data_IF_695985608960
#
_entry.id   IF_695985608960
#
_cell.length_a   1.000
_cell.length_b   1.000
_cell.length_c   1.000
_cell.angle_alpha   90.00
_cell.angle_beta   90.00
_cell.angle_gamma   90.00
#
_symmetry.space_group_name_H-M   'P 1'
#
loop_
_entity.id
_entity.type
_entity.pdbx_description
1 polymer ?
#
# COMPACT_ATOMS: atom_id res chain seq x y z
N UNK A 1 28.10 -17.65 -17.26
CA UNK A 1 27.08 -18.67 -17.71
C UNK A 1 26.59 -18.70 -19.22
N UNK A 2 26.10 -19.63 -19.49
CA UNK A 2 25.65 -19.97 -21.44
C UNK A 2 24.54 -20.53 -21.20
N UNK A 3 23.70 -20.43 -22.55
CA UNK A 3 22.31 -21.14 -22.64
C UNK A 3 23.08 -21.45 -23.87
N UNK A 4 22.49 -23.14 -23.97
CA UNK A 4 23.14 -23.70 -25.27
C UNK A 4 24.62 -23.41 -25.87
N UNK A 5 25.35 -23.25 -24.91
CA UNK A 5 26.62 -22.79 -24.83
C UNK A 5 26.89 -22.26 -25.41
N UNK A 6 26.44 -20.69 -25.58
CA UNK A 6 26.46 -19.36 -25.89
C UNK A 6 26.18 -18.40 -24.80
N UNK A 7 27.11 -17.73 -24.66
CA UNK A 7 27.21 -16.44 -23.23
C UNK A 7 26.06 -15.88 -23.78
N UNK A 8 25.24 -15.35 -22.86
CA UNK A 8 24.08 -14.65 -22.93
C UNK A 8 24.58 -13.05 -22.33
N UNK A 9 23.98 -11.83 -23.13
CA UNK A 9 24.11 -10.27 -22.06
C UNK A 9 23.55 -10.44 -20.56
N UNK A 10 23.84 -10.98 -19.79
CA UNK A 10 23.72 -11.02 -18.20
C UNK A 10 23.59 -9.28 -17.64
N UNK A 11 22.75 -9.15 -17.15
CA UNK A 11 22.49 -7.75 -16.37
C UNK A 11 22.61 -7.96 -15.30
N UNK A 12 23.82 -7.27 -14.25
CA UNK A 12 24.09 -7.79 -13.03
C UNK A 12 23.61 -6.78 -11.87
N UNK A 13 22.64 -7.14 -10.63
CA UNK A 13 22.16 -6.12 -10.00
C UNK A 13 22.38 -6.63 -8.41
N UNK A 14 22.45 -5.75 -7.48
CA UNK A 14 22.91 -6.12 -6.01
C UNK A 14 23.92 -5.89 -5.26
N UNK A 15 24.50 -6.31 -4.12
CA UNK A 15 25.49 -6.32 -3.36
C UNK A 15 26.40 -7.51 -3.83
N UNK A 16 27.79 -7.57 -2.66
CA UNK A 16 29.01 -8.90 -2.85
C UNK A 16 28.14 -10.10 -2.60
N UNK A 17 27.24 -9.68 -1.25
CA UNK A 17 26.87 -11.29 -0.89
C UNK A 17 25.57 -11.32 -1.43
N UNK A 18 24.58 -10.35 -2.40
CA UNK A 18 23.38 -11.18 -2.88
C UNK A 18 23.60 -10.56 -4.08
N UNK A 19 23.80 -11.15 -5.33
CA UNK A 19 23.77 -11.02 -6.59
C UNK A 19 22.73 -11.45 -7.62
N UNK A 20 21.99 -10.58 -8.41
CA UNK A 20 20.97 -11.03 -9.17
C UNK A 20 21.55 -11.39 -10.99
N UNK A 21 21.51 -12.12 -11.28
CA UNK A 21 21.68 -12.08 -12.81
C UNK A 21 20.36 -11.72 -13.61
N UNK A 22 20.31 -11.16 -14.83
CA UNK A 22 18.88 -11.19 -15.28
C UNK A 22 19.04 -11.01 -17.05
N UNK A 23 18.52 -11.92 -17.81
CA UNK A 23 18.55 -11.80 -19.22
C UNK A 23 17.15 -11.90 -19.37
N UNK A 24 16.91 -11.67 -20.72
CA UNK A 24 15.57 -11.50 -21.25
C UNK A 24 15.70 -10.80 -22.62
N UNK A 25 14.98 -11.51 -23.62
CA UNK A 25 15.12 -11.33 -25.02
C UNK A 25 13.35 -11.52 -25.43
N UNK A 26 13.15 -10.90 -26.24
CA UNK A 26 12.03 -10.45 -26.84
C UNK A 26 11.71 -11.03 -27.96
N UNK A 27 12.89 -11.40 -28.80
CA UNK A 27 12.61 -11.86 -30.21
C UNK A 27 13.46 -13.20 -30.41
N UNK A 28 13.84 -14.01 -28.97
CA UNK A 28 14.39 -15.27 -29.09
C UNK A 28 13.41 -16.04 -28.08
N UNK A 29 13.09 -17.57 -28.59
CA UNK A 29 12.75 -18.00 -27.82
C UNK A 29 13.16 -19.60 -27.87
N UNK A 30 13.12 -20.61 -27.30
CA UNK A 30 13.32 -22.01 -27.21
C UNK A 30 12.63 -22.58 -28.39
N UNK A 31 13.85 -23.52 -29.08
CA UNK A 31 13.48 -24.48 -30.42
C UNK A 31 12.29 -25.55 -29.55
N UNK A 32 12.14 -26.45 -29.93
CA UNK A 32 11.50 -27.65 -29.76
C UNK A 32 12.69 -28.73 -28.97
N UNK A 33 12.70 -29.28 -27.48
CA UNK A 33 13.99 -29.96 -27.52
C UNK A 33 14.45 -29.78 -26.25
N UNK A 34 15.55 -30.48 -25.68
CA UNK A 34 16.42 -29.83 -24.46
C UNK A 34 17.23 -28.98 -24.54
N UNK A 35 17.42 -28.04 -23.72
CA UNK A 35 17.95 -27.09 -23.44
C UNK A 35 18.98 -27.20 -22.42
N UNK A 36 20.23 -26.24 -22.39
CA UNK A 36 20.76 -26.81 -21.44
C UNK A 36 21.41 -25.16 -20.57
N UNK A 37 21.01 -24.78 -19.35
CA UNK A 37 21.84 -23.79 -18.68
C UNK A 37 23.37 -24.36 -18.00
N UNK A 38 24.60 -23.90 -18.47
CA UNK A 38 25.73 -24.22 -17.32
C UNK A 38 25.81 -23.19 -17.07
N UNK A 39 25.85 -23.27 -15.64
CA UNK A 39 26.44 -22.16 -14.77
C UNK A 39 28.29 -22.76 -14.01
N UNK A 40 28.79 -22.16 -14.93
CA UNK A 40 30.50 -22.37 -14.35
C UNK A 40 30.88 -21.56 -13.11
N UNK A 41 31.04 -22.39 -12.14
CA UNK A 41 31.92 -20.87 -10.87
C UNK A 41 32.98 -20.60 -11.67
N UNK A 42 33.02 -19.00 -11.70
CA UNK A 42 34.97 -18.41 -11.60
C UNK A 42 35.21 -18.89 -10.71
N UNK A 43 36.76 -18.86 -10.75
CA UNK A 43 38.04 -19.74 -10.23
C UNK A 43 38.29 -18.73 -9.00
N UNK A 44 39.53 -18.91 -7.99
CA UNK A 44 39.53 -18.73 -6.73
C UNK A 44 38.90 -17.27 -6.82
N UNK A 45 38.23 -17.48 -5.13
CA UNK A 45 37.52 -16.30 -4.33
C UNK A 45 38.21 -17.05 -3.11
N UNK A 46 39.24 -15.80 -2.79
CA UNK A 46 39.11 -15.22 -1.23
C UNK A 46 38.76 -14.35 -1.08
N UNK A 47 37.23 -14.88 0.22
CA UNK A 47 36.16 -14.20 0.84
C UNK A 47 35.25 -14.73 1.75
N UNK A 48 35.06 -14.75 2.76
CA UNK A 48 34.20 -15.83 3.78
C UNK A 48 32.86 -15.94 3.24
N UNK A 49 32.83 -14.80 2.01
CA UNK A 49 31.53 -15.22 1.31
C UNK A 49 31.28 -16.22 0.61
N UNK A 50 30.23 -17.02 0.64
CA UNK A 50 30.23 -18.55 0.04
C UNK A 50 29.82 -18.26 -1.55
N UNK A 51 30.24 -18.82 -2.74
CA UNK A 51 30.17 -18.92 -3.93
C UNK A 51 29.22 -19.92 -4.01
N UNK A 52 27.66 -19.97 -4.33
CA UNK A 52 26.27 -20.79 -4.40
C UNK A 52 25.62 -20.02 -5.22
N UNK A 53 25.24 -20.70 -6.56
CA UNK A 53 23.77 -20.79 -6.96
C UNK A 53 22.45 -21.30 -6.07
N UNK A 54 21.98 -20.17 -5.52
CA UNK A 54 21.18 -20.29 -4.66
C UNK A 54 19.88 -20.62 -5.35
N UNK A 55 19.37 -20.09 -6.70
CA UNK A 55 18.47 -19.91 -7.84
C UNK A 55 18.60 -19.86 -8.97
N UNK A 56 18.15 -20.92 -10.23
CA UNK A 56 18.11 -20.16 -11.54
C UNK A 56 16.53 -20.63 -11.72
N UNK A 57 16.24 -19.36 -12.30
CA UNK A 57 14.52 -19.45 -12.82
C UNK A 57 14.98 -19.34 -14.51
N UNK A 58 14.47 -20.38 -15.64
CA UNK A 58 14.19 -19.91 -17.07
C UNK A 58 12.84 -20.38 -17.26
N UNK A 59 12.25 -18.81 -17.86
CA UNK A 59 10.58 -18.83 -18.00
C UNK A 59 10.77 -18.25 -19.51
N UNK A 60 9.92 -19.10 -20.31
CA UNK A 60 8.96 -18.65 -21.31
C UNK A 60 7.95 -18.18 -21.72
N UNK A 61 7.37 -17.37 -22.42
CA UNK A 61 6.14 -16.56 -22.70
C UNK A 61 5.74 -16.22 -23.65
N UNK A 62 4.46 -16.43 -24.25
CA UNK A 62 4.31 -16.15 -25.36
C UNK A 62 4.44 -14.79 -25.78
N UNK A 63 3.62 -13.91 -26.30
CA UNK A 63 4.01 -12.62 -27.22
C UNK A 63 3.44 -11.71 -26.19
N UNK A 64 3.84 -10.24 -26.34
CA UNK A 64 3.32 -8.99 -26.01
C UNK A 64 1.36 -9.39 -25.83
N UNK A 65 0.89 -9.73 -26.83
CA UNK A 65 -0.33 -9.77 -27.27
C UNK A 65 -1.28 -10.67 -26.76
N UNK A 66 -0.39 -11.60 -25.22
CA UNK A 66 -1.11 -12.50 -24.86
C UNK A 66 -0.44 -11.96 -22.88
N UNK A 67 0.73 -11.89 -23.14
CA UNK A 67 1.66 -11.60 -21.56
C UNK A 67 2.32 -10.58 -21.10
N UNK A 68 1.91 -9.39 -22.16
CA UNK A 68 2.27 -7.99 -21.50
C UNK A 68 3.45 -7.65 -20.72
N UNK A 69 5.00 -8.52 -21.30
CA UNK A 69 6.08 -8.12 -20.19
C UNK A 69 6.61 -6.84 -20.58
N UNK A 70 6.18 -5.61 -21.29
CA UNK A 70 6.83 -4.97 -21.24
C UNK A 70 5.91 -3.85 -20.66
N UNK A 71 5.07 -3.77 -20.29
CA UNK A 71 4.10 -3.15 -19.44
C UNK A 71 4.22 -3.30 -17.67
N UNK A 72 5.22 -2.76 -17.11
CA UNK A 72 5.38 -3.53 -15.32
C UNK A 72 3.86 -2.99 -14.88
N UNK A 73 3.00 -2.69 -15.45
CA UNK A 73 1.61 -1.84 -14.55
C UNK A 73 0.55 -2.83 -15.23
N UNK A 74 0.76 -4.02 -16.36
CA UNK A 74 -0.24 -4.61 -16.45
C UNK A 74 -0.65 -5.70 -15.34
N UNK A 75 -1.76 -5.61 -15.42
CA UNK A 75 -2.63 -6.65 -14.32
C UNK A 75 -3.36 -8.13 -15.14
N UNK A 76 -2.19 -9.02 -14.73
CA UNK A 76 -2.69 -9.86 -15.73
C UNK A 76 -2.93 -11.22 -15.10
N UNK A 77 -2.92 -12.85 -15.68
CA UNK A 77 -2.84 -13.75 -14.92
C UNK A 77 -1.63 -14.51 -15.61
N UNK A 78 -0.49 -14.52 -14.60
CA UNK A 78 1.12 -14.79 -14.79
C UNK A 78 1.05 -16.31 -14.00
N UNK A 79 1.16 -17.18 -14.78
CA UNK A 79 1.67 -18.92 -14.26
C UNK A 79 2.70 -18.58 -13.41
N UNK A 80 2.60 -18.74 -11.98
CA UNK A 80 3.86 -19.72 -11.46
C UNK A 80 3.50 -20.99 -10.90
N UNK A 81 5.09 -21.45 -10.15
CA UNK A 81 4.88 -23.04 -9.98
C UNK A 81 5.48 -23.21 -8.35
N UNK A 82 5.05 -23.86 -7.77
CA UNK A 82 5.62 -24.02 -5.97
C UNK A 82 6.42 -25.27 -6.56
N UNK A 83 7.14 -25.75 -5.50
CA UNK A 83 8.30 -26.45 -5.49
C UNK A 83 7.75 -27.70 -5.47
N UNK A 84 6.58 -27.94 -5.62
CA UNK A 84 5.31 -29.46 -5.48
C UNK A 84 4.98 -29.68 -7.20
N UNK A 85 5.33 -29.05 -8.20
CA UNK A 85 4.96 -28.35 -9.53
C UNK A 85 3.71 -27.85 -9.55
N UNK A 86 2.83 -27.60 -8.16
CA UNK A 86 1.56 -26.76 -8.47
C UNK A 86 1.70 -25.50 -8.91
N UNK A 87 0.84 -25.42 -10.11
CA UNK A 87 0.76 -23.92 -10.43
C UNK A 87 -0.59 -23.20 -9.68
N UNK A 88 0.19 -22.14 -9.62
CA UNK A 88 -1.06 -20.79 -9.16
C UNK A 88 -0.23 -19.84 -9.99
N UNK A 89 -0.98 -18.49 -9.50
CA UNK A 89 -1.54 -17.32 -10.78
C UNK A 89 -0.46 -16.38 -9.93
N UNK A 90 -0.02 -15.25 -10.44
CA UNK A 90 0.32 -14.14 -9.97
C UNK A 90 -0.44 -12.82 -10.98
N UNK A 91 -0.29 -11.70 -10.53
CA UNK A 91 -1.11 -10.63 -10.92
C UNK A 91 -0.36 -9.81 -11.96
N UNK A 92 1.08 -9.92 -11.36
CA UNK A 92 1.94 -8.93 -12.01
C UNK A 92 3.40 -9.72 -12.58
N UNK A 93 3.85 -9.33 -13.51
CA UNK A 93 5.25 -10.21 -14.48
C UNK A 93 6.47 -9.35 -13.21
N UNK A 94 7.10 -8.45 -12.85
CA UNK A 94 8.04 -8.00 -12.72
C UNK A 94 8.36 -6.68 -11.50
N UNK A 95 6.87 -5.77 -11.45
CA UNK A 95 7.40 -4.55 -11.00
C UNK A 95 7.24 -5.30 -9.53
N UNK A 96 6.54 -6.13 -9.24
CA UNK A 96 6.12 -6.76 -7.54
C UNK A 96 7.44 -7.37 -6.67
N UNK A 97 7.55 -6.73 -5.85
CA UNK A 97 8.60 -7.12 -4.77
C UNK A 97 8.74 -8.25 -3.84
N UNK A 98 7.46 -9.10 -4.11
CA UNK A 98 7.18 -9.92 -3.79
C UNK A 98 7.54 -10.86 -4.76
N UNK A 99 7.72 -10.71 -5.63
CA UNK A 99 8.53 -11.45 -6.96
C UNK A 99 9.70 -11.28 -7.12
N UNK A 100 10.13 -9.83 -7.77
CA UNK A 100 11.45 -9.18 -7.44
C UNK A 100 12.13 -8.40 -6.43
N UNK A 101 12.88 -9.49 -6.37
CA UNK A 101 13.54 -8.49 -5.05
C UNK A 101 14.58 -7.20 -5.16
N UNK A 102 14.62 -6.89 -6.59
CA UNK A 102 15.12 -6.35 -6.83
C UNK A 102 14.40 -4.95 -7.43
N UNK A 103 12.82 -5.18 -7.08
CA UNK A 103 12.26 -4.09 -7.26
C UNK A 103 11.68 -3.46 -5.84
N UNK A 104 11.81 -2.09 -5.93
CA UNK A 104 11.42 -1.23 -4.63
C UNK A 104 9.85 -0.82 -4.31
N UNK A 105 8.95 -1.50 -5.32
CA UNK A 105 7.97 -1.17 -5.83
C UNK A 105 6.63 -2.29 -4.99
N UNK A 106 5.33 -3.02 -4.60
CA UNK A 106 4.63 -3.53 -4.42
C UNK A 106 3.79 -3.13 -6.24
N UNK A 107 3.10 -4.54 -6.43
CA UNK A 107 1.86 -4.19 -7.86
C UNK A 107 0.60 -3.86 -7.27
N UNK A 108 -0.11 -3.58 -7.98
CA UNK A 108 -1.37 -2.44 -7.98
C UNK A 108 -2.06 -3.80 -6.62
N UNK A 109 -2.59 -4.34 -7.24
CA UNK A 109 -3.01 -6.03 -6.63
C UNK A 109 -2.39 -5.74 -5.52
N UNK A 110 -1.14 -5.75 -4.95
CA UNK A 110 -0.44 -6.12 -3.51
C UNK A 110 -1.02 -5.26 -2.49
N UNK A 111 -0.77 -3.39 -3.71
CA UNK A 111 -1.15 -2.43 -2.57
C UNK A 111 -2.65 -2.20 -2.44
N UNK A 112 -3.86 -2.96 -3.01
CA UNK A 112 -4.98 -2.65 -3.02
C UNK A 112 -5.31 -3.97 -1.56
N UNK A 113 -4.71 -5.27 -1.31
CA UNK A 113 -4.75 -6.35 -0.94
C UNK A 113 -3.89 -5.85 0.68
N UNK A 114 -2.79 -5.00 0.77
CA UNK A 114 -2.61 -4.01 1.96
C UNK A 114 -3.65 -2.75 2.32
N UNK A 115 -4.10 -2.43 1.81
CA UNK A 115 -5.36 -1.28 2.17
C UNK A 115 -6.47 -2.21 2.90
N UNK A 116 -6.97 -3.16 2.28
CA UNK A 116 -7.44 -3.95 2.79
C UNK A 116 -7.35 -5.09 3.75
N UNK A 117 -6.35 -5.23 4.25
CA UNK A 117 -6.10 -5.90 5.38
C UNK A 117 -5.38 -5.04 6.67
N UNK A 118 -5.03 -3.70 6.74
CA UNK A 118 -4.38 -3.10 7.59
C UNK A 118 -6.02 -2.19 7.69
N UNK A 119 -6.46 -1.93 6.85
CA UNK A 119 -7.87 -1.13 7.42
C UNK A 119 -8.98 -2.12 7.90
N UNK A 120 -8.75 -3.16 7.87
CA UNK A 120 -9.39 -4.08 9.08
C UNK A 120 -9.41 -4.08 10.50
N UNK A 121 -8.26 -2.94 11.08
CA UNK A 121 -7.35 -3.33 12.01
C UNK A 121 -7.13 -1.27 12.71
N UNK A 122 -7.28 -1.02 12.09
CA UNK A 122 -6.90 0.51 11.49
C UNK A 122 -8.24 1.38 11.83
N UNK A 123 -8.53 2.27 12.67
CA UNK A 123 -9.77 3.79 11.84
C UNK A 123 -9.20 5.04 11.39
N UNK A 124 -10.01 5.38 10.30
CA UNK A 124 -9.20 6.95 10.31
C UNK A 124 -9.55 7.85 10.81
N UNK A 125 -10.48 7.42 11.68
CA UNK A 125 -10.82 8.64 13.19
C UNK A 125 -10.12 7.88 13.91
N UNK A 126 -8.46 9.01 14.87
CA UNK A 126 -7.77 8.90 15.19
C UNK A 126 -8.63 9.40 17.02
N UNK A 127 -9.42 10.30 17.04
CA UNK A 127 -10.07 10.82 17.63
C UNK A 127 -11.38 11.94 17.60
N UNK A 128 -12.32 11.68 18.46
CA UNK A 128 -12.89 13.58 18.66
C UNK A 128 -13.36 13.93 19.87
N UNK A 129 -12.18 15.28 19.86
CA UNK A 129 -12.54 16.24 20.76
C UNK A 129 -13.45 16.87 20.93
N UNK A 130 -14.56 17.40 21.99
CA UNK A 130 -15.41 17.79 22.38
C UNK A 130 -14.86 18.90 23.08
N UNK A 131 -15.19 20.08 22.87
CA UNK A 131 -15.11 21.28 23.88
C UNK A 131 -16.12 22.22 24.11
N UNK A 132 -17.29 22.31 24.99
CA UNK A 132 -18.30 22.51 24.86
C UNK A 132 -18.94 22.17 23.59
N UNK A 133 -19.29 23.25 22.59
CA UNK A 133 -20.13 23.39 21.67
C UNK A 133 -19.26 22.90 20.19
N UNK A 134 -18.32 22.74 20.52
CA UNK A 134 -17.05 22.61 19.31
C UNK A 134 -16.45 21.44 19.73
N UNK A 135 -16.58 20.53 18.44
CA UNK A 135 -16.29 19.02 17.68
C UNK A 135 -15.15 19.31 17.17
N UNK A 136 -14.21 18.54 17.14
CA UNK A 136 -12.92 18.34 16.25
C UNK A 136 -12.46 17.02 16.33
N UNK A 137 -12.62 16.47 14.61
CA UNK A 137 -12.27 15.38 14.30
C UNK A 137 -10.93 15.37 14.00
N UNK A 138 -10.01 14.53 14.96
CA UNK A 138 -8.78 14.15 14.46
C UNK A 138 -8.43 12.65 13.77
N UNK A 139 -8.32 12.66 12.38
CA UNK A 139 -8.03 12.11 11.66
C UNK A 139 -6.35 11.21 11.64
N UNK A 140 -6.52 9.73 10.61
CA UNK A 140 -5.29 9.79 10.67
C UNK A 140 -4.71 10.80 9.12
N UNK A 141 -3.53 10.92 9.06
CA UNK A 141 -3.19 12.58 8.15
C UNK A 141 -2.90 11.43 7.03
N UNK A 142 -3.80 10.80 6.10
CA UNK A 142 -4.14 10.79 4.92
C UNK A 142 -5.01 11.75 3.65
N UNK A 143 -4.84 11.68 2.41
CA UNK A 143 -5.82 12.41 1.48
C UNK A 143 -5.14 13.68 1.64
N UNK A 144 -6.12 14.62 1.43
CA UNK A 144 -6.12 15.95 1.77
C UNK A 144 -5.37 16.70 2.75
N UNK A 145 -5.22 15.66 4.24
CA UNK A 145 -4.68 16.10 5.49
C UNK A 145 -3.04 15.38 5.35
N UNK A 146 -2.62 14.59 3.87
CA UNK A 146 -1.06 14.45 4.47
C UNK A 146 -0.03 15.15 4.70
N UNK A 147 0.80 15.47 5.34
CA UNK A 147 1.90 16.22 5.85
C UNK A 147 2.49 16.97 4.68
N UNK A 148 2.90 17.90 3.61
CA UNK A 148 4.02 17.93 3.74
C UNK A 148 4.95 17.84 3.41
N UNK A 149 5.75 16.44 3.37
CA UNK A 149 7.45 15.95 3.53
C UNK A 149 8.27 16.66 2.47
N UNK A 150 9.40 17.14 3.73
CA UNK A 150 10.71 17.90 2.36
C UNK A 150 11.02 17.10 1.51
N UNK A 151 10.57 16.56 0.19
CA UNK A 151 11.03 16.13 -1.14
C UNK A 151 10.25 15.28 -1.75
N UNK A 152 8.89 15.54 -1.40
CA UNK A 152 8.25 14.92 -2.51
C UNK A 152 6.41 15.95 -2.71
N UNK A 153 6.41 16.85 -3.34
CA UNK A 153 5.70 17.18 -3.87
C UNK A 153 4.48 16.71 -4.74
N UNK A 154 4.04 15.80 -3.75
CA UNK A 154 2.68 15.31 -4.29
C UNK A 154 1.38 15.45 -3.35
N UNK A 155 1.53 16.79 -3.72
CA UNK A 155 0.08 17.25 -3.38
C UNK A 155 -1.18 15.82 -3.32
N UNK A 156 -1.59 15.82 -2.30
CA UNK A 156 -2.54 14.34 -2.38
C UNK A 156 -3.83 14.54 -2.80
N UNK A 157 -4.09 15.61 -2.93
CA UNK A 157 -5.55 16.07 -4.49
C UNK A 157 -4.60 15.07 -5.91
N UNK A 158 -3.62 15.07 -6.02
CA UNK A 158 -2.25 15.46 -7.33
C UNK A 158 -2.55 12.67 -7.05
N UNK A 159 -2.84 12.59 -6.06
CA UNK A 159 -3.17 11.24 -5.76
C UNK A 159 -4.56 10.41 -6.32
N UNK A 160 -5.58 11.54 -6.07
CA UNK A 160 -6.83 10.96 -6.22
C UNK A 160 -7.09 10.73 -4.87
N UNK A 161 -6.47 10.82 -3.78
CA UNK A 161 -6.70 10.44 -2.51
C UNK A 161 -7.86 11.41 -1.37
N UNK A 162 -9.11 11.06 -1.43
CA UNK A 162 -10.24 12.10 -0.73
C UNK A 162 -10.72 11.35 0.86
N UNK A 163 -10.70 12.00 1.91
CA UNK A 163 -11.49 11.98 2.73
C UNK A 163 -13.12 12.33 2.57
N UNK A 164 -14.30 11.55 2.61
CA UNK A 164 -15.66 12.63 3.27
C UNK A 164 -15.87 12.60 4.66
N UNK A 165 -16.72 13.32 5.06
CA UNK A 165 -17.39 13.16 6.62
C UNK A 165 -18.21 13.62 6.38
N UNK A 166 -19.14 12.80 7.60
CA UNK A 166 -20.46 13.00 7.47
C UNK A 166 -20.86 12.91 9.16
N UNK A 167 -21.26 14.02 9.45
CA UNK A 167 -21.97 14.23 11.01
C UNK A 167 -23.47 14.13 11.45
N UNK A 168 -23.40 12.80 11.99
CA UNK A 168 -24.87 13.25 12.37
C UNK A 168 -25.19 13.09 13.82
N UNK A 169 -26.39 13.77 13.67
CA UNK A 169 -27.08 13.63 15.16
C UNK A 169 -28.55 12.84 15.58
N UNK A 170 -27.85 12.20 16.39
CA UNK A 170 -29.31 11.45 16.58
C UNK A 170 -29.79 10.25 15.48
N UNK A 171 -28.73 9.86 14.82
CA UNK A 171 -28.59 9.43 13.23
C UNK A 171 -28.90 9.93 12.09
N UNK A 172 -29.51 11.29 12.46
CA UNK A 172 -29.24 12.12 11.05
C UNK A 172 -28.72 12.96 10.48
N UNK A 173 -28.01 12.93 9.29
CA UNK A 173 -27.16 13.81 8.75
C UNK A 173 -27.33 15.13 8.92
N UNK A 174 -26.54 15.90 9.72
CA UNK A 174 -26.09 17.25 9.04
C UNK A 174 -25.69 17.86 8.71
N UNK A 175 -26.09 18.10 7.21
CA UNK A 175 -25.53 18.28 6.00
C UNK A 175 -24.48 19.62 5.95
N UNK A 176 -24.74 20.55 6.42
CA UNK A 176 -24.24 21.86 6.82
C UNK A 176 -22.74 21.73 7.57
N UNK A 177 -22.55 20.32 8.05
CA UNK A 177 -21.24 19.98 8.48
C UNK A 177 -20.64 19.07 7.24
N UNK A 178 -20.97 18.85 6.65
CA UNK A 178 -20.31 17.72 5.60
C UNK A 178 -18.64 18.37 5.15
N UNK A 179 -18.23 17.28 5.24
CA UNK A 179 -16.64 17.42 4.78
C UNK A 179 -15.74 18.45 5.94
N UNK A 180 -16.68 18.53 7.45
CA UNK A 180 -15.80 19.76 7.96
C UNK A 180 -15.14 19.12 8.91
N UNK A 181 -13.97 19.41 9.41
CA UNK A 181 -12.62 18.51 10.48
C UNK A 181 -13.60 19.42 11.80
N UNK A 182 -14.09 20.08 11.68
CA UNK A 182 -14.77 21.26 12.80
C UNK A 182 -15.57 21.31 12.60
N UNK A 183 -16.61 21.16 14.02
CA UNK A 183 -18.06 21.56 13.71
C UNK A 183 -18.45 22.53 15.11
N UNK A 184 -19.56 23.31 14.87
CA UNK A 184 -19.76 24.07 16.00
C UNK A 184 -21.47 23.28 16.02
N UNK A 185 -21.85 22.51 17.19
CA UNK A 185 -23.47 22.01 17.20
C UNK A 185 -23.84 23.27 17.70
N UNK A 186 -23.66 24.39 18.55
CA UNK A 186 -25.04 24.92 18.67
C UNK A 186 -25.70 25.35 17.43
N UNK A 187 -24.85 25.79 16.03
CA UNK A 187 -25.66 26.34 15.13
C UNK A 187 -26.81 24.87 14.57
N UNK A 188 -27.07 24.00 15.28
CA UNK A 188 -28.24 23.28 14.99
C UNK A 188 -29.28 23.67 16.22
N UNK A 189 -29.90 23.67 16.07
CA UNK A 189 -31.08 24.11 17.08
C UNK A 189 -32.16 22.57 18.13
N UNK A 190 -31.47 22.96 19.19
CA UNK A 190 -31.67 21.75 19.71
C UNK A 190 -31.21 20.41 19.36
N UNK A 191 -30.11 20.31 19.63
CA UNK A 191 -29.52 19.20 19.12
C UNK A 191 -29.46 18.15 20.26
N UNK A 192 -29.50 16.55 19.27
CA UNK A 192 -29.39 15.50 20.54
C UNK A 192 -28.28 15.16 21.47
N UNK A 193 -27.86 15.18 22.18
CA UNK A 193 -26.65 14.80 22.74
C UNK A 193 -25.93 13.36 22.11
N UNK A 194 -26.31 13.21 21.43
CA UNK A 194 -25.75 11.60 20.49
C UNK A 194 -25.42 12.54 19.28
N UNK A 195 -24.19 12.33 18.80
CA UNK A 195 -23.34 12.25 17.46
C UNK A 195 -22.89 11.33 17.14
N UNK A 196 -22.71 10.85 16.04
CA UNK A 196 -21.69 10.07 15.35
C UNK A 196 -21.00 10.97 14.20
N UNK A 197 -20.03 10.57 13.96
CA UNK A 197 -19.01 10.72 12.93
C UNK A 197 -18.42 10.21 11.80
N UNK A 198 -19.16 10.03 10.73
CA UNK A 198 -19.35 8.74 9.70
C UNK A 198 -17.57 9.39 8.82
N UNK A 199 -16.45 8.64 8.30
CA UNK A 199 -15.58 8.95 7.64
C UNK A 199 -15.49 8.13 6.41
N UNK A 200 -14.69 8.29 5.23
CA UNK A 200 -14.55 7.33 4.16
C UNK A 200 -13.78 7.85 4.10
N UNK A 201 -12.66 6.95 3.43
CA UNK A 201 -11.63 7.48 2.68
C UNK A 201 -11.64 6.36 1.20
N UNK A 202 -11.19 7.40 0.26
CA UNK A 202 -11.15 7.03 -1.21
C UNK A 202 -9.53 7.29 -1.94
N UNK A 203 -8.78 5.78 -2.43
CA UNK A 203 -7.83 5.91 -3.01
C UNK A 203 -7.39 5.29 -4.35
N UNK A 204 -7.26 5.59 -5.22
CA UNK A 204 -7.03 4.88 -6.55
C UNK A 204 -6.33 3.73 -6.55
N UNK A 205 -5.84 3.29 -5.65
CA UNK A 205 -4.83 2.12 -4.81
C UNK A 205 -5.66 0.93 -4.42
N UNK A 206 -7.09 1.61 -4.27
CA UNK A 206 -8.31 0.81 -4.17
C UNK A 206 -9.48 0.68 -4.72
N UNK A 207 -9.77 -0.38 -5.69
CA UNK A 207 -11.18 -0.20 -6.80
C UNK A 207 -11.85 -1.14 -6.61
N UNK A 208 -12.19 -1.80 -5.76
CA UNK A 208 -12.92 -2.33 -4.75
C UNK A 208 -12.92 -2.33 -3.16
N UNK A 209 -13.99 -2.10 -2.67
CA UNK A 209 -13.94 -2.47 -0.92
C UNK A 209 -15.08 -3.15 -0.87
N UNK A 210 -15.41 -4.10 -0.78
CA UNK A 210 -16.39 -5.34 -0.79
C UNK A 210 -16.38 -5.06 0.63
N UNK A 211 -15.43 -5.33 1.39
CA UNK A 211 -15.25 -5.55 2.93
C UNK A 211 -15.91 -3.86 3.96
N UNK A 212 -16.00 -2.83 3.11
CA UNK A 212 -16.33 -1.83 4.06
C UNK A 212 -15.41 -1.35 4.79
N UNK A 213 -14.11 -1.72 4.48
CA UNK A 213 -13.01 -1.52 5.42
C UNK A 213 -12.44 0.22 5.43
N UNK A 214 -12.49 0.59 4.33
CA UNK A 214 -12.36 2.07 3.74
C UNK A 214 -13.13 2.79 4.39
N UNK A 215 -13.90 2.71 5.32
CA UNK A 215 -14.90 3.69 5.87
C UNK A 215 -15.14 3.18 7.95
N UNK A 216 -15.22 4.31 8.48
CA UNK A 216 -14.63 4.43 10.07
C UNK A 216 -16.34 5.24 10.54
N UNK A 217 -16.45 4.57 11.32
CA UNK A 217 -17.56 5.02 12.39
C UNK A 217 -17.00 5.34 13.64
N UNK A 218 -17.73 6.74 14.23
CA UNK A 218 -16.79 6.84 15.86
C UNK A 218 -18.49 7.40 16.43
N UNK A 219 -18.78 6.99 17.59
CA UNK A 219 -20.19 7.73 18.03
C UNK A 219 -19.56 8.34 19.38
N UNK A 220 -20.09 9.72 19.95
CA UNK A 220 -19.92 10.18 21.09
C UNK A 220 -20.77 11.39 21.48
N UNK A 221 -20.47 11.34 22.71
CA UNK A 221 -21.77 12.37 23.22
C UNK A 221 -21.04 14.09 23.39
N UNK A 222 -22.28 15.31 23.33
CA UNK A 222 -22.31 16.48 23.51
C UNK A 222 -23.19 17.34 24.61
N UNK A 223 -22.28 17.22 26.24
CA UNK A 223 -23.09 17.56 26.93
C UNK A 223 -23.08 19.04 27.28
N UNK A 224 -24.32 19.35 27.14
CA UNK A 224 -24.67 21.32 27.39
C UNK A 224 -24.16 21.34 28.62
N UNK A 225 -24.11 20.90 29.50
CA UNK A 225 -23.95 21.46 31.18
C UNK A 225 -21.89 22.00 31.23
N UNK A 226 -21.48 21.66 30.39
CA UNK A 226 -19.61 21.70 30.65
C UNK A 226 -19.52 23.11 30.02
N UNK A 227 -19.16 24.14 30.87
CA UNK A 227 -18.60 25.70 30.07
C UNK A 227 -17.00 24.69 30.44
N UNK A 228 -16.26 25.50 29.54
CA UNK A 228 -15.13 25.27 29.28
C UNK A 228 -14.52 26.11 30.05
N UNK A 229 -13.81 24.86 31.38
CA UNK A 229 -12.58 25.09 31.94
C UNK A 229 -11.76 24.31 31.63
N UNK A 230 -10.51 24.99 31.05
CA UNK A 230 -9.24 24.00 30.95
C UNK A 230 -8.63 23.86 32.41
N UNK A 231 -8.80 22.57 32.56
CA UNK A 231 -7.62 21.92 33.40
C UNK A 231 -6.59 22.03 33.20
N UNK A 232 -5.36 22.92 33.98
CA UNK A 232 -4.18 22.88 34.19
C UNK A 232 -3.73 21.54 34.30
N UNK A 233 -3.09 20.89 33.35
CA UNK A 233 -2.35 19.69 33.48
C UNK A 233 -1.28 19.70 34.34
N UNK A 234 -1.49 19.52 35.89
CA UNK A 234 0.41 19.16 36.57
C UNK A 234 0.13 17.40 36.64
N UNK A 235 1.27 17.16 35.88
CA UNK A 235 2.25 15.93 36.20
C UNK A 235 2.57 15.69 34.97
N UNK A 236 3.62 16.71 34.46
CA UNK A 236 4.81 15.96 33.90
C UNK A 236 6.06 14.90 34.87
N UNK A 237 6.52 13.77 34.67
CA UNK A 237 6.73 13.28 35.59
C UNK A 237 8.60 13.07 35.35
N UNK A 238 9.00 13.88 33.90
CA UNK A 238 10.15 13.82 33.70
C UNK A 238 10.78 15.36 33.64
N UNK A 239 10.54 15.83 34.84
CA UNK A 239 11.88 17.34 35.13
C UNK A 239 12.43 16.68 36.65
N UNK A 240 13.78 16.73 37.17
CA UNK A 240 14.79 16.43 36.12
C UNK A 240 15.32 14.75 36.45
#
# INVERSE_FOLDING_TARGET
VTLDGKPLPWKTKGLKDRTFYTWTSSTAGFTKGSHVLQVKAGGSFNSPIIKQLCNAEISEYMGEDQFHMDDPEYIGLYPTYDINKRKSIRPNNEKCLMRNMTSPHFCNVCQENMWQQFMTRISFIDDVIVTGKSVEAKLIPLGQFRPKTNGGDVEAVGLGEKYSLQWLNDGQEVVQFRDQVKIDTSRIPNPSSKWTLKVAFTTPSVRVDSKNVMTSEMSFTVDESNPDTPEPSTDDPWDP
#
